data_IF_502086762154
#
_entry.id   IF_502086762154
#
_cell.length_a   1.000
_cell.length_b   1.000
_cell.length_c   1.000
_cell.angle_alpha   90.00
_cell.angle_beta   90.00
_cell.angle_gamma   90.00
#
_symmetry.space_group_name_H-M   'P 1'
#
loop_
_entity.id
_entity.type
_entity.pdbx_description
1 polymer ?
#
# COMPACT_ATOMS: atom_id res chain seq x y z
N UNK A 1 -11.13 -28.12 3.11
CA UNK A 1 -10.14 -27.70 4.28
C UNK A 1 -10.36 -26.44 4.03
N UNK A 2 -11.25 -25.66 4.76
CA UNK A 2 -11.67 -23.72 4.54
C UNK A 2 -10.40 -23.21 4.37
N UNK A 3 -10.17 -22.01 3.02
CA UNK A 3 -9.34 -20.94 2.77
C UNK A 3 -9.67 -20.31 3.67
N UNK A 4 -9.80 -19.93 4.95
CA UNK A 4 -9.32 -18.93 6.00
C UNK A 4 -8.30 -17.89 5.21
N UNK A 5 -9.36 -17.05 4.35
CA UNK A 5 -8.75 -15.38 3.70
C UNK A 5 -8.49 -14.56 5.25
N UNK A 6 -7.39 -14.51 5.82
CA UNK A 6 -7.31 -13.65 6.74
C UNK A 6 -7.95 -11.87 6.50
N UNK A 7 -8.63 -11.33 6.88
CA UNK A 7 -9.12 -10.76 7.05
C UNK A 7 -7.56 -9.29 6.60
N UNK A 8 -6.77 -9.54 7.55
CA UNK A 8 -5.71 -8.44 7.29
C UNK A 8 -5.06 -9.00 6.27
N UNK A 9 -4.79 -10.29 5.51
CA UNK A 9 -4.07 -10.01 3.95
C UNK A 9 -5.24 -9.66 3.37
N UNK A 10 -6.57 -9.62 3.47
CA UNK A 10 -7.30 -8.90 2.25
C UNK A 10 -7.22 -7.04 2.22
N UNK A 11 -7.12 -6.58 3.85
CA UNK A 11 -7.07 -5.36 3.81
C UNK A 11 -5.82 -4.58 2.85
N UNK A 12 -4.68 -5.25 3.86
CA UNK A 12 -3.43 -5.25 2.85
C UNK A 12 -3.52 -5.64 1.66
N UNK A 13 -3.84 -6.54 1.01
CA UNK A 13 -3.83 -6.38 -1.19
C UNK A 13 -4.79 -5.13 -1.61
N UNK A 14 -5.62 -4.77 -0.48
CA UNK A 14 -6.53 -3.70 -1.21
C UNK A 14 -6.20 -2.19 -1.15
N UNK A 15 -4.72 -2.42 0.24
CA UNK A 15 -4.19 -0.78 0.36
C UNK A 15 -3.06 -1.05 -0.68
N UNK A 16 -2.27 -2.13 -0.80
CA UNK A 16 -1.28 -2.04 -2.07
C UNK A 16 -2.17 -2.09 -3.35
N UNK A 17 -3.20 -2.47 -3.82
CA UNK A 17 -3.55 -2.21 -5.21
C UNK A 17 -4.24 -0.88 -5.25
N UNK A 18 -4.24 -0.08 -3.98
CA UNK A 18 -4.91 1.39 -4.12
C UNK A 18 -4.03 2.14 -4.48
N UNK A 19 -2.39 2.01 -3.62
CA UNK A 19 -1.21 2.44 -3.71
C UNK A 19 -0.81 2.09 -5.01
N UNK A 20 -0.91 0.93 -5.64
CA UNK A 20 -0.43 1.00 -7.02
C UNK A 20 -0.96 1.75 -8.52
N UNK A 21 -2.65 1.84 -7.52
CA UNK A 21 -3.48 2.69 -8.42
C UNK A 21 -2.69 4.31 -8.53
N UNK A 22 -2.67 4.66 -7.54
CA UNK A 22 -2.38 5.73 -7.21
C UNK A 22 -0.68 5.98 -7.67
N UNK A 23 0.55 5.41 -7.89
CA UNK A 23 1.34 5.95 -8.15
C UNK A 23 1.49 5.78 -9.61
N UNK A 24 0.68 5.09 -10.41
CA UNK A 24 0.48 4.73 -11.60
C UNK A 24 -0.22 5.58 -12.16
N UNK A 25 -1.39 6.90 -11.89
CA UNK A 25 -1.83 7.89 -12.03
C UNK A 25 -0.47 8.68 -12.69
N UNK A 26 -1.31 9.87 -13.70
CA UNK A 26 -0.48 10.83 -14.18
C UNK A 26 -0.57 12.12 -13.03
N UNK A 27 1.07 12.44 -12.68
CA UNK A 27 1.45 13.48 -11.89
C UNK A 27 0.24 14.41 -11.47
N UNK A 28 -0.43 14.86 -12.58
CA UNK A 28 -1.23 16.23 -12.73
C UNK A 28 -2.60 15.98 -11.28
N UNK A 29 -2.64 15.03 -11.18
CA UNK A 29 -3.98 14.30 -10.78
C UNK A 29 -3.54 14.87 -9.32
N UNK A 30 -4.70 15.35 -8.69
CA UNK A 30 -4.62 15.71 -7.75
C UNK A 30 -4.33 14.25 -6.14
N UNK A 31 -4.62 13.13 -6.39
CA UNK A 31 -4.39 11.79 -5.74
C UNK A 31 -3.19 11.76 -5.14
N UNK A 32 -2.35 11.99 -6.31
CA UNK A 32 -1.21 11.83 -6.45
C UNK A 32 0.06 13.22 -6.00
N UNK A 33 -0.48 14.30 -6.07
CA UNK A 33 -0.36 15.60 -5.69
C UNK A 33 -0.50 15.68 -3.96
N UNK A 34 -1.35 15.04 -3.58
CA UNK A 34 -1.46 14.96 -2.04
C UNK A 34 -0.69 13.75 -1.43
N UNK A 35 -0.59 12.63 -1.57
CA UNK A 35 0.49 11.71 -1.48
C UNK A 35 1.80 12.38 -1.17
N UNK A 36 2.15 12.91 -2.44
CA UNK A 36 3.58 13.49 -2.27
C UNK A 36 3.75 14.88 -1.56
N UNK A 37 2.88 15.33 -0.98
CA UNK A 37 2.93 16.65 -0.56
C UNK A 37 2.44 15.68 1.19
N UNK A 38 3.84 16.23 1.67
CA UNK A 38 4.35 16.39 3.06
C UNK A 38 4.26 17.79 4.42
N UNK A 39 3.15 17.94 4.55
CA UNK A 39 2.70 19.47 5.41
C UNK A 39 3.72 19.33 6.52
N UNK A 40 3.93 20.87 6.70
CA UNK A 40 5.86 21.09 7.86
C UNK A 40 3.97 20.97 8.74
N UNK A 41 4.31 20.41 10.19
CA UNK A 41 3.47 20.17 11.34
C UNK A 41 3.94 19.34 12.42
N UNK A 42 4.16 19.93 13.34
CA UNK A 42 4.55 19.21 14.76
C UNK A 42 2.80 17.99 15.18
N UNK A 43 3.10 17.35 14.86
CA UNK A 43 2.16 15.89 15.23
C UNK A 43 1.27 16.59 16.76
N UNK A 44 -0.14 16.78 16.15
CA UNK A 44 -1.14 16.81 17.03
C UNK A 44 -1.41 16.19 18.09
N UNK A 45 -1.82 16.34 19.33
CA UNK A 45 -1.65 15.35 20.32
C UNK A 45 -3.31 14.37 19.71
N UNK A 46 -3.36 13.14 20.33
CA UNK A 46 -4.23 12.43 19.44
C UNK A 46 -4.63 12.26 18.08
N UNK A 47 -3.57 12.14 17.16
CA UNK A 47 -2.77 11.75 15.89
C UNK A 47 -2.67 10.32 16.10
N UNK A 48 -2.85 8.97 15.31
CA UNK A 48 -1.88 7.84 15.66
C UNK A 48 -1.17 8.05 14.77
N UNK A 49 -0.03 6.78 16.09
CA UNK A 49 1.15 6.63 15.44
C UNK A 49 1.43 6.74 14.19
N UNK A 50 0.65 5.65 13.60
CA UNK A 50 1.15 5.49 12.03
C UNK A 50 0.50 6.16 11.40
N UNK A 51 1.00 6.67 10.13
CA UNK A 51 0.32 7.14 8.86
C UNK A 51 0.01 6.21 7.99
N UNK A 52 -1.12 6.47 6.99
CA UNK A 52 -1.52 5.65 6.26
C UNK A 52 -0.11 5.31 5.14
N UNK A 53 1.04 6.05 5.10
CA UNK A 53 1.94 5.35 4.32
C UNK A 53 2.94 4.50 4.67
N UNK A 54 3.16 4.72 6.31
CA UNK A 54 3.81 3.92 7.09
C UNK A 54 3.05 2.18 6.81
N UNK A 55 1.65 2.55 6.72
CA UNK A 55 0.88 1.11 6.39
C UNK A 55 1.17 0.61 5.14
N UNK A 56 1.06 1.39 4.11
CA UNK A 56 1.32 0.79 3.28
C UNK A 56 3.01 0.35 3.20
N UNK A 57 3.99 0.87 3.46
CA UNK A 57 5.31 0.35 3.37
C UNK A 57 5.52 -0.61 4.43
N UNK A 58 4.91 -0.83 5.52
CA UNK A 58 4.54 -1.98 6.55
C UNK A 58 4.40 -3.38 5.08
N UNK A 59 3.46 -2.59 4.63
CA UNK A 59 2.79 -4.04 3.86
C UNK A 59 3.19 -4.66 2.65
N UNK A 60 3.91 -3.75 2.07
CA UNK A 60 5.31 -3.90 1.20
C UNK A 60 6.59 -4.81 1.66
N UNK A 61 7.16 -4.40 2.62
CA UNK A 61 7.94 -5.13 3.30
C UNK A 61 7.75 -6.16 4.12
N UNK A 62 6.06 -6.59 4.54
CA UNK A 62 5.45 -7.93 5.08
C UNK A 62 5.87 -8.81 3.41
N UNK A 63 6.06 -8.13 2.37
CA UNK A 63 5.35 -9.28 1.37
C UNK A 63 6.63 -9.11 0.30
N UNK A 64 7.75 -8.50 0.87
CA UNK A 64 9.35 -8.50 -0.06
C UNK A 64 9.10 -7.43 -1.04
N UNK A 65 8.01 -6.67 -1.26
CA UNK A 65 7.62 -6.06 -2.21
C UNK A 65 8.78 -4.55 -2.24
N UNK A 66 9.53 -3.99 -3.01
CA UNK A 66 9.88 -3.02 -3.52
C UNK A 66 9.17 -1.78 -3.59
N UNK A 67 9.40 -0.39 -3.85
CA UNK A 67 8.59 0.74 -3.93
C UNK A 67 8.43 0.64 -5.37
N UNK A 68 9.34 0.50 -6.49
CA UNK A 68 9.66 0.60 -7.48
C UNK A 68 8.79 -0.75 -8.67
N UNK A 69 8.36 -1.83 -7.80
CA UNK A 69 7.41 -2.64 -8.19
C UNK A 69 6.16 -2.39 -8.80
N UNK A 70 5.72 -1.30 -8.42
CA UNK A 70 4.38 -0.67 -8.72
C UNK A 70 4.29 -0.74 -10.45
N UNK A 71 5.54 -0.06 -11.08
CA UNK A 71 5.63 -0.34 -12.40
C UNK A 71 5.03 -1.34 -13.09
N UNK A 72 5.45 -2.62 -12.56
CA UNK A 72 5.36 -4.27 -13.16
C UNK A 72 4.10 -4.23 -12.55
N UNK A 73 2.69 -4.22 -13.49
CA UNK A 73 1.43 -4.44 -13.01
C UNK A 73 1.43 -6.37 -12.55
N UNK A 74 2.46 -6.87 -13.34
CA UNK A 74 2.04 -8.71 -12.58
C UNK A 74 3.15 -8.81 -11.60
N UNK A 75 4.25 -8.43 -11.66
CA UNK A 75 4.89 -8.37 -10.14
C UNK A 75 3.66 -8.07 -8.76
N UNK A 76 3.34 -6.72 -8.94
CA UNK A 76 2.72 -5.96 -8.14
C UNK A 76 1.46 -6.41 -7.97
N UNK A 77 0.53 -7.40 -8.46
CA UNK A 77 -0.80 -7.71 -8.65
C UNK A 77 -0.37 -9.20 -7.78
N UNK A 78 0.49 -9.68 -8.06
CA UNK A 78 0.83 -11.09 -7.38
C UNK A 78 1.37 -10.87 -5.76
N UNK A 79 2.25 -9.91 -5.59
CA UNK A 79 2.41 -9.35 -4.58
C UNK A 79 0.94 -8.81 -3.74
N UNK A 80 0.67 -8.36 -3.83
CA UNK A 80 -0.89 -7.74 -3.24
C UNK A 80 -2.24 -9.19 -2.99
N UNK A 81 -2.14 -10.29 -4.58
CA UNK A 81 -2.77 -11.21 -3.95
C UNK A 81 -1.53 -12.63 -3.57
N UNK A 82 -1.45 -12.41 -2.16
CA UNK A 82 -0.24 -13.10 -1.23
C UNK A 82 -1.27 -14.46 -1.86
N UNK A 83 -0.81 -15.27 -2.69
CA UNK A 83 -1.03 -16.98 -2.76
C UNK A 83 -0.33 -17.45 -1.75
N UNK A 84 -1.05 -18.11 -1.07
CA UNK A 84 -0.48 -19.51 -0.22
C UNK A 84 0.05 -19.72 -0.97
N UNK A 85 1.50 -20.24 -0.54
CA UNK A 85 2.62 -20.98 -0.97
C UNK A 85 1.98 -22.75 -0.14
N UNK A 86 1.34 -23.56 -1.26
CA UNK A 86 1.21 -24.47 -0.87
C UNK A 86 2.04 -25.40 -0.79
#
# INVERSE_FOLDING_TARGET
>A
MGITLNILDTIEGKRLNWYGHLRRMPEERWPLKIWNWQPPRRRKRGKPRLSWNDGVYQAMQDRYMQEEDWQDRRRWKLGCERRRIV
#
